data_IF_418437289173
#
_entry.id   IF_418437289173
#
_cell.length_a   1.000
_cell.length_b   1.000
_cell.length_c   1.000
_cell.angle_alpha   90.00
_cell.angle_beta   90.00
_cell.angle_gamma   90.00
#
_symmetry.space_group_name_H-M   'P 1'
#
loop_
_entity.id
_entity.type
_entity.pdbx_description
1 polymer ?
#
# COMPACT_ATOMS: atom_id res chain seq x y z
N UNK A 1 -18.56 6.69 -14.78
CA UNK A 1 -18.82 6.13 -13.37
C UNK A 1 -18.56 4.70 -13.25
N UNK A 2 -17.74 3.90 -12.49
CA UNK A 2 -17.28 2.87 -11.78
C UNK A 2 -17.54 2.16 -10.75
N UNK A 3 -17.64 1.04 -10.58
CA UNK A 3 -17.52 0.47 -9.36
C UNK A 3 -16.55 -0.72 -9.20
N UNK A 4 -15.90 -0.53 -8.27
CA UNK A 4 -14.94 -1.82 -7.86
C UNK A 4 -14.76 -2.08 -6.71
N UNK A 5 -14.74 -3.96 -6.52
CA UNK A 5 -14.36 -4.64 -5.44
C UNK A 5 -12.85 -5.26 -5.33
N UNK A 6 -12.95 -4.87 -4.10
CA UNK A 6 -11.19 -5.19 -4.02
C UNK A 6 -11.04 -6.83 -4.37
N UNK A 7 -12.00 -7.35 -3.70
CA UNK A 7 -11.62 -9.26 -3.79
C UNK A 7 -11.90 -9.66 -5.36
N UNK A 8 -12.36 -8.72 -6.17
CA UNK A 8 -12.23 -9.34 -7.58
C UNK A 8 -10.88 -8.86 -8.52
N UNK A 9 -10.18 -7.98 -7.70
CA UNK A 9 -8.95 -8.31 -8.29
C UNK A 9 -7.88 -9.16 -8.03
N UNK A 10 -7.36 -9.73 -9.02
CA UNK A 10 -6.53 -10.68 -8.62
C UNK A 10 -5.54 -10.27 -10.04
N UNK A 11 -4.32 -9.82 -9.12
CA UNK A 11 -2.60 -9.59 -10.05
C UNK A 11 -2.36 -10.49 -10.81
N UNK A 12 -1.62 -10.74 -11.98
CA UNK A 12 -0.42 -11.90 -12.59
C UNK A 12 0.71 -11.59 -11.96
N UNK A 13 0.44 -10.83 -11.18
CA UNK A 13 2.45 -10.54 -10.52
C UNK A 13 2.38 -9.40 -9.04
N UNK A 14 3.63 -9.97 -7.99
CA UNK A 14 3.21 -9.43 -6.84
C UNK A 14 3.08 -8.07 -7.23
N UNK A 15 2.47 -6.70 -6.69
CA UNK A 15 2.18 -5.29 -6.11
C UNK A 15 1.48 -4.79 -8.13
N UNK A 16 0.96 -6.10 -8.29
CA UNK A 16 -0.02 -5.71 -9.65
C UNK A 16 -0.85 -4.79 -9.11
N UNK A 17 -0.92 -3.80 -10.19
CA UNK A 17 -2.30 -2.77 -9.75
C UNK A 17 -2.95 -2.58 -10.93
N UNK A 18 -4.60 -2.09 -10.31
CA UNK A 18 -5.78 -1.35 -11.20
C UNK A 18 -5.51 0.29 -10.78
N UNK A 19 -5.44 0.89 -11.65
CA UNK A 19 -5.50 2.30 -11.46
C UNK A 19 -7.23 2.56 -11.32
N UNK A 20 -7.55 3.05 -10.00
CA UNK A 20 -8.73 3.97 -9.76
C UNK A 20 -8.99 5.20 -10.24
N UNK A 21 -8.10 6.29 -10.11
CA UNK A 21 -8.15 7.86 -10.41
C UNK A 21 -7.15 8.15 -10.21
N UNK A 22 -7.11 9.57 -10.40
CA UNK A 22 -6.12 10.44 -10.56
C UNK A 22 -6.10 11.65 -10.16
N UNK A 23 -6.12 12.55 -8.89
CA UNK A 23 -6.46 14.12 -9.00
C UNK A 23 -5.15 14.69 -8.70
N UNK A 24 -5.31 15.33 -10.00
CA UNK A 24 -3.58 16.49 -10.05
C UNK A 24 -2.08 15.32 -9.98
N UNK A 25 -1.67 15.50 -9.26
CA UNK A 25 -0.16 14.46 -9.05
C UNK A 25 -0.59 13.39 -8.50
N UNK A 26 -1.95 13.10 -7.89
CA UNK A 26 -1.77 12.32 -7.10
C UNK A 26 -2.85 11.09 -7.71
N UNK A 27 -2.41 10.05 -7.41
CA UNK A 27 -3.14 8.46 -7.84
C UNK A 27 -3.10 7.35 -6.84
N UNK A 28 -4.79 7.09 -7.21
CA UNK A 28 -5.17 6.35 -6.43
C UNK A 28 -5.21 4.66 -7.23
N UNK A 29 -5.06 3.88 -6.30
CA UNK A 29 -4.61 2.13 -7.09
C UNK A 29 -4.96 1.54 -6.25
N UNK A 30 -5.31 0.23 -6.65
CA UNK A 30 -5.88 -0.98 -5.95
C UNK A 30 -4.63 -2.20 -6.37
N UNK A 31 -3.39 -2.44 -4.98
CA UNK A 31 -2.92 -3.47 -5.86
C UNK A 31 -3.35 -4.57 -5.34
N UNK A 32 -2.95 -5.70 -5.77
CA UNK A 32 -2.87 -7.04 -5.18
C UNK A 32 -1.69 -7.67 -5.16
N UNK A 33 -1.04 -8.14 -4.34
CA UNK A 33 0.31 -9.20 -3.86
C UNK A 33 0.01 -10.12 -2.91
N UNK A 34 1.57 -11.32 -3.15
CA UNK A 34 1.48 -12.63 -2.17
C UNK A 34 2.94 -11.98 -1.95
N UNK A 35 3.61 -11.28 -1.89
CA UNK A 35 4.73 -10.99 -1.41
C UNK A 35 5.10 -9.49 -0.86
N UNK A 36 6.29 -9.53 0.21
CA UNK A 36 6.72 -8.22 0.44
C UNK A 36 7.15 -7.04 -0.56
N UNK A 37 7.50 -5.93 -0.71
CA UNK A 37 7.60 -5.03 -1.41
C UNK A 37 8.94 -4.68 -0.85
N UNK A 38 9.74 -3.45 -1.21
CA UNK A 38 11.09 -3.19 -0.30
C UNK A 38 11.06 -2.08 0.37
N UNK A 39 12.19 -2.17 0.94
CA UNK A 39 12.35 -1.16 1.69
C UNK A 39 12.79 0.20 0.82
N UNK A 40 11.29 1.28 1.17
CA UNK A 40 11.62 2.70 0.50
C UNK A 40 11.36 3.99 1.29
N UNK A 41 11.98 4.69 0.94
CA UNK A 41 11.84 6.05 1.25
C UNK A 41 10.94 7.07 1.01
N UNK A 42 9.27 7.52 1.38
CA UNK A 42 8.22 8.06 0.66
C UNK A 42 8.68 9.31 -0.19
N UNK A 43 8.72 9.48 -0.95
CA UNK A 43 8.98 10.79 -1.77
C UNK A 43 7.63 11.92 -2.14
N UNK A 44 6.62 11.49 -1.03
CA UNK A 44 5.80 12.36 -0.84
C UNK A 44 4.82 11.55 0.12
N UNK A 45 3.63 12.26 0.57
CA UNK A 45 2.64 11.51 1.10
C UNK A 45 2.06 9.80 1.06
N UNK A 46 1.47 9.18 1.63
CA UNK A 46 0.86 7.97 0.91
C UNK A 46 -0.13 7.93 2.04
N UNK A 47 -1.42 7.16 1.53
CA UNK A 47 -2.03 6.38 2.40
C UNK A 47 -2.48 5.02 1.89
N UNK A 48 -2.43 4.21 2.72
CA UNK A 48 -2.02 2.72 2.47
C UNK A 48 -3.24 2.24 3.73
N UNK A 49 -4.38 1.47 2.90
CA UNK A 49 -5.40 0.74 3.47
C UNK A 49 -5.36 -0.42 2.54
N UNK A 50 -5.19 -1.06 4.01
CA UNK A 50 -5.64 -2.82 3.42
C UNK A 50 -7.31 -3.28 3.44
N UNK A 51 -7.55 -3.26 1.97
CA UNK A 51 -8.91 -3.74 1.64
C UNK A 51 -9.48 -5.33 1.63
N UNK A 52 -8.09 -5.82 1.62
CA UNK A 52 -8.52 -7.49 2.29
C UNK A 52 -7.05 -7.98 2.60
N UNK A 53 -7.20 -9.20 3.03
CA UNK A 53 -6.10 -9.63 3.90
C UNK A 53 -5.44 -9.31 4.97
N UNK A 54 -4.45 -9.09 5.51
CA UNK A 54 -3.64 -9.28 6.29
C UNK A 54 -1.88 -8.68 6.16
N UNK A 55 -1.78 -7.52 6.42
CA UNK A 55 -0.15 -7.19 6.16
C UNK A 55 0.91 -6.75 7.41
N UNK A 56 1.77 -7.37 7.37
CA UNK A 56 3.17 -5.94 8.22
C UNK A 56 3.71 -5.01 7.95
N UNK A 57 3.18 -4.13 8.74
CA UNK A 57 3.76 -2.96 8.38
C UNK A 57 4.67 -2.31 9.31
N UNK A 58 6.46 -2.75 8.84
CA UNK A 58 7.67 -2.30 9.09
C UNK A 58 7.69 -1.00 8.87
N UNK A 59 8.37 -0.05 9.64
CA UNK A 59 9.35 1.70 9.69
C UNK A 59 9.58 1.51 10.22
N UNK A 60 10.80 2.34 10.12
CA UNK A 60 11.74 3.18 10.97
C UNK A 60 11.16 4.40 11.64
N UNK A 61 11.19 4.17 12.95
CA UNK A 61 11.44 5.57 13.70
C UNK A 61 12.29 5.86 14.63
N UNK A 62 12.68 7.15 14.93
CA UNK A 62 13.57 7.58 15.88
C UNK A 62 14.88 6.04 15.87
N UNK A 63 15.21 5.83 14.81
CA UNK A 63 16.50 4.80 14.18
C UNK A 63 16.14 3.98 15.05
N UNK A 64 14.76 3.27 15.05
CA UNK A 64 14.68 1.94 15.11
C UNK A 64 13.51 1.35 14.34
N UNK A 65 13.44 0.06 14.55
CA UNK A 65 12.62 -1.22 13.38
C UNK A 65 11.53 -1.22 13.93
N UNK A 66 10.26 -0.56 14.15
CA UNK A 66 8.57 -0.87 14.71
C UNK A 66 8.16 -1.95 13.99
N UNK A 67 7.28 -2.48 13.87
CA UNK A 67 5.99 -3.09 12.99
C UNK A 67 5.08 -3.13 13.82
N UNK A 68 3.79 -2.92 12.70
CA UNK A 68 2.46 -3.14 13.37
C UNK A 68 2.01 -4.20 12.07
N UNK A 69 1.17 -5.11 12.56
CA UNK A 69 0.13 -5.64 11.74
C UNK A 69 -1.14 -5.06 11.81
N UNK A 70 -1.64 -4.74 10.25
CA UNK A 70 -2.90 -3.96 9.55
C UNK A 70 -3.58 -5.36 9.20
N UNK A 71 -5.21 -5.31 9.75
CA UNK A 71 -5.66 -5.97 9.24
C UNK A 71 -6.82 -5.13 8.70
N UNK A 72 -7.69 -6.32 7.91
CA UNK A 72 -8.64 -5.30 6.77
C UNK A 72 -9.65 -4.32 7.41
N UNK A 73 -9.68 -3.26 6.69
CA UNK A 73 -9.67 -1.89 7.20
C UNK A 73 -9.03 -1.29 8.33
N UNK A 74 -7.56 -1.46 7.92
CA UNK A 74 -6.46 -0.83 8.48
C UNK A 74 -6.05 0.34 7.72
N UNK A 75 -5.88 1.10 7.82
CA UNK A 75 -4.79 2.36 7.30
C UNK A 75 -3.79 2.63 7.83
N UNK A 76 -2.44 2.66 7.18
CA UNK A 76 -1.46 3.45 7.43
C UNK A 76 -1.16 4.55 6.82
N UNK A 77 -1.11 5.72 7.12
CA UNK A 77 -0.34 7.00 6.81
C UNK A 77 1.00 7.16 7.03
N UNK A 78 1.75 7.29 5.75
CA UNK A 78 2.81 7.72 6.11
C UNK A 78 3.12 8.71 5.32
N UNK A 79 3.94 9.34 6.40
CA UNK A 79 4.55 11.38 5.60
C UNK A 79 5.49 11.09 5.19
N UNK A 80 5.98 12.41 4.16
CA UNK A 80 7.11 12.17 3.37
C UNK A 80 8.09 11.61 4.12
N UNK A 81 9.12 10.96 3.31
CA UNK A 81 10.34 10.52 3.90
C UNK A 81 9.99 9.96 4.85
N UNK A 82 8.97 9.17 5.41
CA UNK A 82 8.84 7.65 6.39
C UNK A 82 9.61 6.39 5.53
N UNK A 83 10.30 5.78 6.17
CA UNK A 83 11.22 4.69 5.53
C UNK A 83 10.21 3.43 6.17
N UNK A 84 9.66 2.72 5.49
CA UNK A 84 8.47 1.47 5.29
C UNK A 84 8.96 0.36 4.52
N UNK A 85 8.42 -1.13 4.55
CA UNK A 85 8.27 -2.09 3.89
C UNK A 85 6.97 -2.73 4.49
N UNK A 86 5.91 -3.20 3.43
CA UNK A 86 4.88 -3.58 3.67
C UNK A 86 4.86 -5.46 3.34
N UNK A 87 4.85 -5.99 4.26
CA UNK A 87 5.06 -7.27 4.46
C UNK A 87 3.56 -8.36 4.30
N UNK A 88 2.62 -8.99 3.57
CA UNK A 88 1.66 -9.31 3.10
C UNK A 88 2.20 -10.57 4.02
N UNK A 89 0.72 -11.20 4.70
CA UNK A 89 0.75 -12.32 5.55
C UNK A 89 -0.23 -13.22 4.26
N UNK A 90 0.46 -14.06 3.24
CA UNK A 90 -0.67 -14.51 2.20
C UNK A 90 -1.20 -13.32 0.98
N UNK A 91 -1.63 -13.71 0.37
CA UNK A 91 -2.42 -12.42 -0.41
C UNK A 91 -2.98 -11.65 0.44
N UNK A 92 -2.82 -10.13 0.10
CA UNK A 92 -3.12 -9.17 0.31
C UNK A 92 -3.50 -7.82 -0.55
N UNK A 93 -4.75 -7.14 -0.46
CA UNK A 93 -5.01 -6.33 -1.59
C UNK A 93 -5.35 -4.87 -1.01
N UNK A 94 -4.07 -3.94 -1.49
CA UNK A 94 -4.53 -2.25 -0.77
C UNK A 94 -4.86 -1.52 -1.68
N UNK A 95 -5.30 -0.58 -0.79
CA UNK A 95 -5.54 0.65 -1.72
C UNK A 95 -4.28 1.77 -1.75
N UNK A 96 -3.61 2.40 -1.84
CA UNK A 96 -2.57 3.22 -2.02
C UNK A 96 -3.01 4.45 -2.40
N UNK A 97 -2.87 5.54 -1.77
CA UNK A 97 -3.12 6.99 -2.58
C UNK A 97 -1.91 7.90 -2.26
N UNK A 98 -1.26 7.75 -3.38
CA UNK A 98 0.40 8.66 -3.41
C UNK A 98 0.12 9.46 -4.44
N UNK A 99 1.33 10.40 -4.08
CA UNK A 99 2.10 10.96 -5.36
C UNK A 99 1.90 10.11 -6.82
N UNK A 100 1.93 10.41 -7.95
CA UNK A 100 2.51 10.12 -9.45
C UNK A 100 3.78 9.76 -9.42
N UNK A 101 3.75 8.50 -9.40
CA UNK A 101 5.44 7.82 -10.32
C UNK A 101 6.27 7.73 -8.70
N UNK A 102 5.24 7.69 -7.54
CA UNK A 102 6.00 6.81 -6.56
C UNK A 102 6.39 5.85 -6.60
N UNK A 103 7.80 5.04 -5.95
CA UNK A 103 7.85 3.76 -5.94
C UNK A 103 7.90 3.39 -3.96
#
# INVERSE_FOLDING_TARGET
MNFYRSTEFTGSKAWDAQHIASFGNTSVKLHWTDRPYKWHINDGQEVFAVMDGCVEMQYKEQGEIKSRVLNTGDIFYASEGTEHIARPQGVARVLVIEKEGSV
#
